data_IF_912239442109
#
_entry.id   IF_912239442109
#
_cell.length_a   1.000
_cell.length_b   1.000
_cell.length_c   1.000
_cell.angle_alpha   90.00
_cell.angle_beta   90.00
_cell.angle_gamma   90.00
#
_symmetry.space_group_name_H-M   'P 1'
#
loop_
_entity.id
_entity.type
_entity.pdbx_description
1 polymer ?
#
# COMPACT_ATOMS: atom_id res chain seq x y z
N UNK A 1 25.53 -5.09 -15.63
CA UNK A 1 27.20 -5.06 -14.20
C UNK A 1 27.02 -3.52 -13.55
N UNK A 2 25.94 -3.29 -12.81
CA UNK A 2 25.50 -1.82 -12.05
C UNK A 2 26.73 -1.72 -11.46
N UNK A 3 27.85 -1.05 -11.33
CA UNK A 3 28.93 -0.42 -10.43
C UNK A 3 28.07 0.27 -9.26
N UNK A 4 27.55 -0.22 -8.05
CA UNK A 4 26.87 1.20 -7.41
C UNK A 4 28.15 2.70 -7.37
N UNK A 5 27.25 3.44 -6.92
CA UNK A 5 27.69 5.17 -6.90
C UNK A 5 28.13 5.36 -6.00
N UNK A 6 29.30 5.99 -6.29
CA UNK A 6 30.56 5.76 -5.06
C UNK A 6 29.68 6.84 -3.67
N UNK A 7 29.03 7.99 -4.16
CA UNK A 7 28.15 8.47 -3.53
C UNK A 7 26.84 7.49 -2.60
N UNK A 8 26.94 6.19 -2.75
CA UNK A 8 25.71 5.35 -1.94
C UNK A 8 26.02 4.65 -1.07
N UNK A 9 25.41 5.87 0.40
CA UNK A 9 26.01 5.43 1.48
C UNK A 9 25.31 3.66 1.86
N UNK A 10 25.95 2.31 2.17
CA UNK A 10 25.92 1.74 2.17
C UNK A 10 25.86 1.37 3.94
N UNK A 11 24.38 0.95 4.51
CA UNK A 11 24.67 0.49 5.82
C UNK A 11 26.03 -0.86 5.99
N UNK A 12 26.90 -0.73 6.61
CA UNK A 12 27.40 -1.94 6.93
C UNK A 12 26.83 -2.92 8.47
N UNK A 13 27.39 -3.85 8.66
CA UNK A 13 27.06 -4.62 10.14
C UNK A 13 27.37 -4.15 11.20
N UNK A 14 26.45 -4.01 12.84
CA UNK A 14 27.37 -3.48 13.85
C UNK A 14 28.61 -3.55 13.78
N UNK A 15 29.65 -2.68 14.36
CA UNK A 15 30.80 -2.64 14.35
C UNK A 15 31.11 -1.75 15.80
N UNK A 16 32.41 -2.64 16.71
CA UNK A 16 32.95 -2.06 18.08
C UNK A 16 33.31 -0.60 17.73
N UNK A 17 33.30 -0.06 17.89
CA UNK A 17 34.28 1.18 18.51
C UNK A 17 35.54 0.96 19.50
N UNK A 18 36.69 0.30 18.87
CA UNK A 18 37.68 0.30 19.61
C UNK A 18 38.63 1.61 20.46
N UNK A 19 38.79 2.63 19.28
CA UNK A 19 39.66 3.69 19.80
C UNK A 19 39.02 5.27 19.15
N UNK A 20 38.93 6.03 19.85
CA UNK A 20 38.86 7.31 19.48
C UNK A 20 39.69 8.22 19.10
N UNK A 21 40.07 8.31 17.62
CA UNK A 21 41.66 8.78 17.25
C UNK A 21 41.63 10.39 17.18
N UNK A 22 40.06 11.15 17.32
CA UNK A 22 39.95 12.67 17.28
C UNK A 22 38.69 13.00 17.51
N UNK A 23 38.16 14.12 17.78
CA UNK A 23 36.91 14.35 18.40
C UNK A 23 35.86 14.04 17.14
N UNK A 24 36.60 13.56 16.06
CA UNK A 24 35.55 12.89 14.83
C UNK A 24 35.37 12.03 14.18
N UNK A 25 36.62 11.45 14.42
CA UNK A 25 37.65 10.16 13.78
C UNK A 25 37.00 9.21 14.87
N UNK A 26 36.77 7.69 14.20
CA UNK A 26 36.84 6.34 14.92
C UNK A 26 37.23 5.58 14.62
N UNK A 27 37.94 4.69 15.55
CA UNK A 27 38.24 3.36 14.80
C UNK A 27 37.13 2.45 15.14
N UNK A 28 36.88 1.34 14.05
CA UNK A 28 35.62 0.68 14.07
C UNK A 28 36.11 -0.57 13.91
N UNK A 29 36.03 -1.94 14.31
CA UNK A 29 36.55 -3.10 13.84
C UNK A 29 35.40 -3.75 13.97
N UNK A 30 35.08 -4.57 12.93
CA UNK A 30 34.00 -5.64 12.69
C UNK A 30 34.72 -6.95 12.62
N UNK A 31 33.67 -7.78 13.60
CA UNK A 31 33.67 -9.38 14.36
C UNK A 31 34.21 -10.50 13.02
N UNK A 32 34.86 -9.82 11.82
CA UNK A 32 34.93 -11.11 10.83
C UNK A 32 36.50 -10.37 10.36
N UNK A 33 37.41 -11.95 10.56
CA UNK A 33 38.70 -11.97 10.73
C UNK A 33 39.63 -11.09 9.35
N UNK A 34 38.72 -10.61 8.62
CA UNK A 34 39.24 -10.13 7.17
C UNK A 34 39.02 -8.41 7.13
N UNK A 35 38.64 -7.86 8.06
CA UNK A 35 38.01 -6.78 7.54
C UNK A 35 38.62 -5.57 8.86
N UNK A 36 40.00 -5.57 8.42
CA UNK A 36 41.06 -4.68 8.93
C UNK A 36 40.08 -3.49 9.70
N UNK A 37 40.69 -3.09 10.99
CA UNK A 37 39.95 -2.19 12.13
C UNK A 37 40.27 -0.56 10.79
N UNK A 38 39.05 0.06 10.43
CA UNK A 38 39.14 0.66 9.77
C UNK A 38 38.23 1.86 10.29
N UNK A 39 38.52 3.07 9.88
CA UNK A 39 38.86 4.92 10.71
C UNK A 39 37.14 5.40 10.05
N UNK A 40 36.28 5.86 10.60
CA UNK A 40 35.02 6.48 9.90
C UNK A 40 34.97 7.61 10.89
N UNK A 41 34.12 8.77 10.08
CA UNK A 41 33.95 10.15 10.87
C UNK A 41 32.80 9.26 11.48
N UNK A 42 32.48 10.49 12.73
CA UNK A 42 31.06 10.37 13.11
C UNK A 42 29.69 10.45 12.40
N UNK A 43 29.89 11.20 11.71
CA UNK A 43 28.80 11.08 10.84
C UNK A 43 28.14 9.79 10.04
N UNK A 44 29.19 8.99 9.91
CA UNK A 44 29.23 7.61 8.89
C UNK A 44 28.42 6.57 10.36
N UNK A 45 28.45 7.03 11.57
CA UNK A 45 28.08 6.47 12.38
C UNK A 45 26.43 6.74 13.09
N UNK A 46 26.18 5.39 13.55
CA UNK A 46 25.25 5.10 14.11
C UNK A 46 25.13 4.37 15.35
N UNK A 47 24.30 4.29 16.75
CA UNK A 47 24.64 4.06 17.80
C UNK A 47 23.32 2.28 17.06
N UNK A 48 24.27 1.02 17.83
CA UNK A 48 23.71 -0.13 17.11
C UNK A 48 22.52 -0.18 18.43
N UNK A 49 21.33 -0.46 18.54
CA UNK A 49 20.24 -1.02 19.50
C UNK A 49 19.58 -2.63 18.92
N UNK A 50 20.38 -3.17 20.05
CA UNK A 50 19.77 -4.94 19.62
C UNK A 50 18.10 -4.81 19.80
N UNK A 51 16.98 -4.94 18.48
CA UNK A 51 16.11 -4.56 18.87
C UNK A 51 15.56 -6.10 19.73
N UNK A 52 14.55 -6.14 20.37
CA UNK A 52 13.91 -7.14 20.68
C UNK A 52 13.36 -8.14 19.50
N UNK A 53 13.88 -9.26 20.08
CA UNK A 53 13.59 -10.76 18.84
C UNK A 53 11.82 -10.74 19.17
N UNK A 54 10.87 -9.88 18.45
CA UNK A 54 9.48 -10.13 18.03
C UNK A 54 9.64 -11.25 16.78
N UNK A 55 9.31 -12.24 17.04
CA UNK A 55 9.26 -13.29 15.67
C UNK A 55 7.61 -12.90 15.44
N UNK A 56 7.62 -11.80 14.26
CA UNK A 56 6.19 -12.33 13.72
C UNK A 56 5.94 -13.25 12.88
N UNK A 57 5.28 -13.84 12.97
CA UNK A 57 4.89 -15.21 12.96
C UNK A 57 4.31 -14.85 11.52
N UNK A 58 4.54 -14.22 10.38
CA UNK A 58 3.69 -14.04 9.67
C UNK A 58 3.65 -15.42 8.64
N UNK A 59 2.33 -15.76 9.05
CA UNK A 59 1.87 -17.52 8.52
C UNK A 59 1.15 -17.16 7.37
N UNK A 60 2.11 -17.28 6.42
CA UNK A 60 2.17 -17.94 4.80
C UNK A 60 1.60 -19.06 4.72
N UNK A 61 -0.39 -18.89 4.54
CA UNK A 61 -0.69 -19.94 4.22
C UNK A 61 -0.66 -20.36 2.79
N UNK A 62 0.19 -21.24 2.47
CA UNK A 62 -0.02 -21.80 1.06
C UNK A 62 -1.53 -22.68 1.52
N UNK A 63 -1.84 -22.57 0.55
CA UNK A 63 -3.12 -23.02 0.31
C UNK A 63 -3.31 -24.77 0.27
N UNK A 64 -3.62 -24.83 1.33
CA UNK A 64 -4.46 -26.82 1.46
C UNK A 64 -4.47 -26.82 3.21
N UNK A 65 -5.27 -27.40 3.80
CA UNK A 65 -5.84 -28.11 4.47
C UNK A 65 -6.44 -26.66 5.73
N UNK A 66 -7.76 -26.98 5.36
CA UNK A 66 -8.68 -26.74 6.51
C UNK A 66 -8.52 -27.70 7.51
N UNK A 67 -8.06 -27.12 8.68
CA UNK A 67 -7.96 -27.51 10.16
C UNK A 67 -8.52 -25.66 10.70
N UNK A 68 -9.54 -26.07 11.54
CA UNK A 68 -10.08 -24.83 12.21
C UNK A 68 -9.26 -24.35 13.75
N UNK A 69 -8.34 -23.23 13.23
CA UNK A 69 -8.21 -22.17 14.18
C UNK A 69 -9.27 -21.26 13.90
N UNK A 70 -10.43 -21.05 14.67
CA UNK A 70 -11.08 -19.71 14.45
C UNK A 70 -10.02 -18.09 14.86
N UNK A 71 -9.00 -17.94 15.03
CA UNK A 71 -8.37 -16.67 14.44
C UNK A 71 -9.35 -15.44 14.25
N UNK A 72 -9.59 -14.91 15.00
CA UNK A 72 -11.30 -13.85 14.43
C UNK A 72 -9.68 -12.73 13.80
N UNK A 73 -9.19 -12.79 12.58
CA UNK A 73 -8.57 -12.05 12.06
C UNK A 73 -9.68 -11.66 11.50
N UNK A 74 -9.63 -10.24 11.60
CA UNK A 74 -10.62 -9.18 10.26
C UNK A 74 -10.54 -9.36 9.47
N UNK A 75 -11.18 -10.00 8.41
CA UNK A 75 -11.50 -10.64 7.19
C UNK A 75 -11.46 -9.04 6.27
N UNK A 76 -10.61 -8.43 5.92
CA UNK A 76 -10.50 -7.08 5.28
C UNK A 76 -10.77 -7.96 3.25
N UNK A 77 -12.24 -8.30 3.47
CA UNK A 77 -12.88 -8.80 2.04
C UNK A 77 -12.14 -7.21 1.13
N UNK A 78 -11.76 -8.10 0.50
CA UNK A 78 -10.68 -6.13 -0.45
C UNK A 78 -12.11 -6.20 -1.64
N UNK A 79 -13.19 -6.65 -1.31
CA UNK A 79 -14.82 -6.18 -2.30
C UNK A 79 -15.12 -4.96 -1.59
N UNK A 80 -15.13 -3.80 -1.91
CA UNK A 80 -15.59 -2.75 -1.47
C UNK A 80 -17.10 -2.64 -1.74
N UNK A 81 -17.69 -3.65 -2.22
CA UNK A 81 -19.19 -3.99 -2.47
C UNK A 81 -19.83 -5.18 -1.34
N UNK A 82 -18.68 -5.37 -0.56
CA UNK A 82 -19.31 -6.71 0.51
C UNK A 82 -19.24 -5.79 1.66
N UNK A 83 -20.70 -5.41 2.18
CA UNK A 83 -20.99 -4.36 3.41
C UNK A 83 -20.69 -5.53 4.76
N UNK A 84 -19.91 -4.92 5.49
CA UNK A 84 -20.29 -5.96 7.04
C UNK A 84 -21.35 -4.83 7.71
N UNK A 85 -22.51 -5.27 7.65
CA UNK A 85 -23.84 -4.72 8.16
C UNK A 85 -23.72 -4.67 9.54
N UNK A 86 -23.12 -5.88 10.22
CA UNK A 86 -22.91 -5.33 11.52
C UNK A 86 -22.09 -4.36 12.41
N UNK A 87 -20.83 -4.16 11.34
CA UNK A 87 -19.73 -3.41 11.54
C UNK A 87 -20.63 -1.68 11.34
N UNK A 88 -21.24 -1.42 10.04
CA UNK A 88 -22.07 -0.77 9.70
C UNK A 88 -22.98 0.20 11.14
N UNK A 89 -23.51 -0.67 11.55
CA UNK A 89 -25.19 -0.83 12.53
C UNK A 89 -23.88 0.24 14.07
N UNK A 90 -22.70 -0.51 14.24
CA UNK A 90 -22.13 -0.29 15.33
C UNK A 90 -21.78 0.98 14.93
N UNK A 91 -20.35 0.99 13.75
CA UNK A 91 -20.12 2.51 13.81
C UNK A 91 -21.14 3.66 13.51
N UNK A 92 -22.44 3.90 12.71
CA UNK A 92 -23.07 4.48 12.18
C UNK A 92 -23.77 4.80 13.69
N UNK A 93 -23.87 4.73 15.26
CA UNK A 93 -25.13 5.10 15.85
C UNK A 93 -26.47 5.41 15.12
N UNK A 94 -26.45 4.71 14.78
CA UNK A 94 -28.36 4.63 14.03
C UNK A 94 -29.55 4.53 15.08
N UNK A 95 -29.09 4.20 15.87
CA UNK A 95 -30.36 3.78 16.92
C UNK A 95 -30.37 5.26 17.49
N UNK A 96 -29.91 6.01 17.69
CA UNK A 96 -29.72 7.15 18.18
C UNK A 96 -30.54 8.18 17.27
N UNK A 97 -30.56 7.88 15.63
CA UNK A 97 -31.00 8.84 14.91
C UNK A 97 -32.27 8.16 13.85
N UNK A 98 -32.52 7.60 14.26
CA UNK A 98 -33.86 6.57 13.73
C UNK A 98 -34.53 5.67 14.51
N UNK A 99 -35.84 5.47 14.20
CA UNK A 99 -36.53 4.90 14.96
C UNK A 99 -36.44 3.75 14.61
N UNK A 100 -36.72 2.61 15.72
CA UNK A 100 -36.33 1.23 15.90
C UNK A 100 -36.66 0.04 14.71
N UNK A 101 -38.26 0.54 13.85
CA UNK A 101 -38.31 -0.30 12.82
C UNK A 101 -37.51 0.40 11.59
N UNK A 102 -36.91 1.36 11.55
CA UNK A 102 -35.99 1.93 10.00
C UNK A 102 -34.60 1.26 10.62
N UNK A 103 -34.23 1.08 11.20
CA UNK A 103 -33.37 0.42 11.97
C UNK A 103 -33.16 -0.85 11.57
N UNK A 104 -33.90 -1.74 12.29
CA UNK A 104 -34.63 -2.97 11.73
C UNK A 104 -34.59 -3.49 10.02
N UNK A 105 -35.39 -2.45 9.53
CA UNK A 105 -35.00 -2.47 7.99
C UNK A 105 -34.15 -2.42 7.44
N UNK A 106 -32.74 -1.88 8.22
CA UNK A 106 -31.55 -1.69 7.63
C UNK A 106 -30.96 -3.21 7.90
N UNK A 107 -31.09 -3.64 9.19
CA UNK A 107 -30.72 -4.56 9.74
C UNK A 107 -30.80 -5.70 9.08
N UNK A 108 -32.06 -6.05 8.39
CA UNK A 108 -32.50 -6.87 8.16
C UNK A 108 -32.55 -6.94 5.88
N UNK A 109 -31.51 -6.05 5.77
CA UNK A 109 -31.05 -5.84 4.74
C UNK A 109 -32.07 -5.03 3.55
N UNK A 110 -33.31 -5.09 3.78
CA UNK A 110 -33.92 -4.87 2.84
C UNK A 110 -33.96 -3.74 1.82
N UNK A 111 -33.59 -2.51 2.66
CA UNK A 111 -33.19 -1.40 2.16
C UNK A 111 -31.83 -1.16 1.28
N UNK A 112 -31.00 -2.03 2.10
CA UNK A 112 -29.41 -2.02 1.12
C UNK A 112 -29.49 -2.96 0.32
N UNK A 113 -30.17 -4.16 -0.15
CA UNK A 113 -30.46 -4.63 -1.47
C UNK A 113 -31.02 -4.28 -2.49
N UNK A 114 -32.19 -3.59 -1.54
CA UNK A 114 -33.18 -3.02 -2.42
C UNK A 114 -32.34 -1.80 -3.27
N UNK A 115 -31.36 -0.88 -2.81
CA UNK A 115 -30.79 0.19 -3.96
C UNK A 115 -29.40 -0.24 -3.49
N UNK A 116 -29.21 -1.73 -3.64
CA UNK A 116 -27.83 -1.76 -3.46
C UNK A 116 -26.80 -1.50 -4.69
N UNK A 117 -27.48 -0.84 -6.27
CA UNK A 117 -26.95 -0.38 -7.34
C UNK A 117 -26.54 0.73 -6.94
N UNK A 118 -27.30 1.70 -5.54
CA UNK A 118 -27.16 3.21 -5.46
C UNK A 118 -25.93 3.43 -4.41
N UNK A 119 -26.17 2.12 -3.16
CA UNK A 119 -24.72 2.19 -2.41
C UNK A 119 -23.52 1.48 -3.09
N UNK A 120 -23.54 1.20 -4.28
CA UNK A 120 -22.12 0.26 -4.77
C UNK A 120 -21.05 1.13 -4.67
N UNK A 121 -19.66 0.95 -4.57
CA UNK A 121 -18.71 1.55 -5.32
C UNK A 121 -17.99 1.67 -6.15
N UNK A 122 -18.96 0.79 -6.98
CA UNK A 122 -18.89 0.43 -8.54
C UNK A 122 -19.54 2.15 -9.15
N UNK A 123 -18.47 2.26 -10.07
CA UNK A 123 -19.08 3.67 -11.26
C UNK A 123 -20.56 3.62 -11.89
N UNK A 124 -21.58 4.44 -12.01
CA UNK A 124 -22.16 4.52 -13.05
C UNK A 124 -22.19 5.09 -14.46
N UNK A 125 -22.68 4.68 -15.70
CA UNK A 125 -22.59 5.64 -16.67
C UNK A 125 -24.00 5.73 -16.90
N UNK A 126 -24.10 7.26 -17.84
CA UNK A 126 -25.61 7.71 -18.48
C UNK A 126 -25.48 7.99 -19.56
N UNK A 127 -26.41 8.12 -20.05
CA UNK A 127 -26.50 8.25 -21.62
C UNK A 127 -27.21 9.43 -21.82
N UNK A 128 -27.50 10.42 -20.76
CA UNK A 128 -28.35 11.48 -20.93
C UNK A 128 -27.64 12.49 -21.57
N UNK A 129 -26.57 13.10 -20.82
CA UNK A 129 -25.67 13.82 -21.63
C UNK A 129 -24.12 13.69 -21.67
N UNK A 130 -23.49 14.45 -23.30
CA UNK A 130 -22.26 13.90 -23.18
C UNK A 130 -21.77 15.28 -22.82
N UNK A 131 -20.07 15.31 -22.44
CA UNK A 131 -19.22 16.65 -22.48
C UNK A 131 -18.92 16.97 -23.35
N UNK A 132 -18.94 17.82 -24.44
CA UNK A 132 -18.06 18.95 -25.49
C UNK A 132 -17.10 19.22 -24.59
N UNK A 133 -15.48 19.29 -25.21
CA UNK A 133 -14.56 20.08 -24.53
C UNK A 133 -14.40 21.37 -25.75
N UNK A 134 -14.56 22.24 -26.16
CA UNK A 134 -13.96 23.33 -26.74
C UNK A 134 -12.98 23.63 -26.45
N UNK A 135 -11.93 23.60 -27.83
CA UNK A 135 -10.29 23.67 -27.67
C UNK A 135 -10.05 25.26 -28.15
N UNK A 136 -9.07 25.91 -27.65
CA UNK A 136 -8.68 27.17 -28.10
C UNK A 136 -8.14 26.81 -29.46
N UNK A 137 -7.31 25.90 -29.93
CA UNK A 137 -6.30 25.98 -31.06
C UNK A 137 -6.70 23.95 -31.38
N UNK A 138 -6.91 24.12 -32.69
CA UNK A 138 -7.26 22.04 -32.67
C UNK A 138 -5.59 21.57 -33.56
N UNK A 139 -4.20 22.13 -32.66
CA UNK A 139 -3.25 21.66 -33.06
C UNK A 139 -3.09 20.68 -31.78
N UNK A 140 -2.83 19.43 -32.44
CA UNK A 140 -2.77 18.46 -31.14
C UNK A 140 -1.29 18.32 -30.71
N UNK A 141 -0.91 18.34 -29.53
CA UNK A 141 0.06 18.29 -28.64
C UNK A 141 1.07 17.13 -28.22
N UNK A 142 2.27 16.20 -29.11
CA UNK A 142 2.21 15.27 -28.64
C UNK A 142 3.86 15.03 -27.86
N UNK A 143 3.36 14.07 -26.69
CA UNK A 143 4.46 15.02 -25.69
C UNK A 143 5.65 13.18 -25.60
N UNK A 144 6.47 12.57 -25.06
CA UNK A 144 6.78 11.36 -24.84
C UNK A 144 6.56 11.26 -22.76
N UNK A 145 6.32 10.17 -23.27
CA UNK A 145 6.41 9.57 -22.00
C UNK A 145 7.53 9.70 -20.76
N UNK A 146 7.31 10.03 -20.30
CA UNK A 146 8.52 9.81 -18.97
C UNK A 146 9.56 9.04 -18.32
N UNK A 147 10.21 8.24 -18.45
CA UNK A 147 10.41 7.08 -17.30
C UNK A 147 10.92 6.88 -16.37
N UNK A 148 10.05 5.33 -16.35
CA UNK A 148 9.23 5.26 -15.17
C UNK A 148 10.29 3.79 -14.73
N UNK A 149 10.54 3.55 -13.11
CA UNK A 149 11.65 1.83 -12.93
C UNK A 149 10.15 0.99 -13.08
N UNK A 150 11.00 0.06 -13.41
CA UNK A 150 9.65 -1.52 -13.45
C UNK A 150 9.01 -1.44 -12.65
N UNK A 151 9.05 -1.17 -11.01
CA UNK A 151 8.11 -1.29 -10.24
C UNK A 151 7.06 -0.64 -10.60
N UNK A 152 7.61 0.95 -10.88
CA UNK A 152 6.18 1.74 -11.28
C UNK A 152 5.61 1.09 -12.63
N UNK A 153 6.37 0.54 -13.01
CA UNK A 153 5.40 0.12 -14.37
C UNK A 153 4.76 -1.04 -14.29
N UNK A 154 4.94 -1.98 -13.42
CA UNK A 154 4.15 -2.85 -13.26
C UNK A 154 2.72 -2.51 -12.39
N UNK A 155 3.10 -1.54 -11.17
CA UNK A 155 1.86 -0.73 -10.33
C UNK A 155 0.80 -0.36 -11.60
N UNK A 156 1.76 0.74 -12.61
CA UNK A 156 0.47 1.33 -13.46
C UNK A 156 -0.11 -0.10 -14.36
N UNK A 157 0.47 -0.50 -14.49
CA UNK A 157 -0.13 -1.88 -15.89
C UNK A 157 -1.19 -2.85 -15.11
N UNK A 158 -1.01 -2.93 -13.35
CA UNK A 158 -2.11 -3.24 -13.00
C UNK A 158 -3.74 -2.01 -12.98
N UNK A 159 -3.35 -0.54 -12.47
CA UNK A 159 -4.45 0.04 -12.55
C UNK A 159 -5.02 0.36 -13.97
N UNK A 160 -4.25 0.46 -14.80
CA UNK A 160 -4.69 0.13 -16.59
C UNK A 160 -5.35 -0.74 -16.27
N UNK A 161 -5.46 -2.15 -16.62
CA UNK A 161 -6.28 -3.52 -16.42
C UNK A 161 -7.68 -3.18 -15.79
N UNK A 162 -7.57 -2.81 -14.59
CA UNK A 162 -8.69 -2.58 -13.73
C UNK A 162 -9.65 -1.60 -14.22
N UNK A 163 -8.55 -0.11 -14.78
CA UNK A 163 -9.46 1.04 -15.40
C UNK A 163 -10.29 0.10 -17.26
N UNK A 164 -8.91 -0.27 -17.47
CA UNK A 164 -9.66 -1.32 -18.97
C UNK A 164 -11.71 -2.28 -18.63
N UNK A 165 -10.87 -2.49 -17.60
CA UNK A 165 -12.13 -3.30 -17.03
C UNK A 165 -13.49 -2.82 -16.42
N UNK A 166 -13.34 -1.72 -15.85
CA UNK A 166 -14.51 -0.45 -15.78
C UNK A 166 -14.96 0.33 -16.64
N UNK A 167 -14.27 0.34 -17.71
CA UNK A 167 -14.66 0.54 -19.03
C UNK A 167 -14.23 2.34 -18.93
N UNK A 168 -13.73 2.96 -18.32
CA UNK A 168 -13.21 3.95 -18.13
C UNK A 168 -12.14 4.88 -19.36
N UNK A 169 -11.38 3.76 -19.34
CA UNK A 169 -10.28 4.06 -20.83
C UNK A 169 -10.54 3.23 -21.84
N UNK A 170 -10.28 3.09 -22.66
CA UNK A 170 -10.03 2.74 -23.98
C UNK A 170 -8.94 3.15 -24.69
N UNK A 171 -8.06 1.99 -25.38
CA UNK A 171 -7.44 2.12 -26.41
C UNK A 171 -7.48 2.99 -27.55
N UNK A 172 -7.04 3.98 -27.55
CA UNK A 172 -6.79 5.18 -28.81
C UNK A 172 -6.55 4.51 -30.02
N UNK A 173 -7.40 4.81 -31.19
CA UNK A 173 -7.48 4.47 -32.66
C UNK A 173 -6.40 5.32 -33.12
#
# INVERSE_FOLDING_TARGET
MNRPNKLSVQWKRPGRIEKKNSETNYVVSFNNNTDSNQVFHVNMLKPYYKRAEFINMINSRAKEDSNKLEENFPCIDSNPNIFDFDEITEHSQLENRLNIQQVEKIKEREILCRYSKIFSNERGKTHLVEHDIELINDVPIRTKPYRMSAQQTDLLQEEIRKMLKYQVIEIGE
#
